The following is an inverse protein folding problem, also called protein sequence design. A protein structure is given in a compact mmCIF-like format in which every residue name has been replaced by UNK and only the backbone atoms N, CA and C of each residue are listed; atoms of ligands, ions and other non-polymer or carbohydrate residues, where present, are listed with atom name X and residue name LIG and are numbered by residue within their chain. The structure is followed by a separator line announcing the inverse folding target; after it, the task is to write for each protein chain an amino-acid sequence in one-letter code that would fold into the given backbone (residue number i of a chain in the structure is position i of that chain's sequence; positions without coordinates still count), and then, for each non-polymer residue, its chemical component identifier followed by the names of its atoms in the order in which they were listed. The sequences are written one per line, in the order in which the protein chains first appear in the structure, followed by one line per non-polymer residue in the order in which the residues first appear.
data_IF_143638408288
#
_entry.id   IF_143638408288
#
_cell.length_a   1.000
_cell.length_b   1.000
_cell.length_c   1.000
_cell.angle_alpha   90.00
_cell.angle_beta   90.00
_cell.angle_gamma   90.00
#
_symmetry.space_group_name_H-M   'P 1'
#
loop_
_entity.id
_entity.type
_entity.pdbx_description
1 polymer ?
#
# COMPACT_ATOMS: atom_id res chain seq x y z
N UNK A 1 -10.17 -22.52 -7.34
CA UNK A 1 -10.27 -20.80 -7.92
C UNK A 1 -10.61 -20.67 -6.27
N UNK A 2 -10.21 -19.27 -6.29
CA UNK A 2 -10.49 -18.45 -4.91
C UNK A 2 -10.94 -17.29 -5.57
N UNK A 3 -12.75 -17.82 -4.72
CA UNK A 3 -13.30 -16.92 -5.06
C UNK A 3 -13.13 -15.45 -4.39
N UNK A 4 -12.97 -14.14 -5.05
CA UNK A 4 -13.14 -12.86 -4.23
C UNK A 4 -13.92 -12.95 -3.77
N UNK A 5 -14.11 -12.04 -2.88
CA UNK A 5 -15.70 -10.86 -2.48
C UNK A 5 -15.59 -10.33 -3.41
N UNK A 6 -15.29 -9.65 -4.53
CA UNK A 6 -15.57 -8.75 -5.88
C UNK A 6 -16.08 -9.49 -6.42
N UNK A 7 -15.40 -11.13 -7.13
CA UNK A 7 -15.79 -11.87 -8.15
C UNK A 7 -17.46 -12.92 -7.94
N UNK A 8 -17.39 -12.51 -6.17
CA UNK A 8 -19.48 -12.82 -5.63
C UNK A 8 -19.81 -11.86 -5.80
N UNK A 9 -19.90 -10.58 -5.61
CA UNK A 9 -20.19 -9.67 -5.90
C UNK A 9 -21.10 -9.32 -7.23
N UNK A 10 -19.93 -9.41 -7.74
CA UNK A 10 -19.99 -9.03 -9.74
C UNK A 10 -20.85 -9.87 -10.50
N UNK A 11 -20.84 -11.70 -9.95
CA UNK A 11 -21.24 -12.60 -10.44
C UNK A 11 -22.81 -12.62 -9.37
N UNK A 12 -22.83 -12.32 -8.82
CA UNK A 12 -24.49 -12.53 -8.20
C UNK A 12 -25.04 -11.43 -8.23
N UNK A 13 -24.63 -9.80 -8.99
CA UNK A 13 -25.21 -8.72 -9.90
C UNK A 13 -25.50 -9.57 -11.59
N UNK A 14 -25.04 -10.07 -12.21
CA UNK A 14 -25.05 -10.69 -13.37
C UNK A 14 -25.87 -12.12 -13.21
N UNK A 15 -26.10 -12.85 -12.68
CA UNK A 15 -26.98 -13.66 -11.97
C UNK A 15 -28.63 -13.29 -11.33
N UNK A 16 -28.59 -11.94 -10.99
CA UNK A 16 -29.83 -11.73 -10.84
C UNK A 16 -30.53 -10.73 -12.07
N UNK A 17 -29.89 -10.05 -12.61
CA UNK A 17 -30.00 -9.61 -13.80
C UNK A 17 -30.46 -10.41 -15.18
N UNK A 18 -30.09 -11.79 -14.95
CA UNK A 18 -29.86 -12.60 -16.48
C UNK A 18 -31.41 -13.05 -16.52
N UNK A 19 -32.47 -12.86 -15.33
CA UNK A 19 -33.54 -13.46 -16.17
C UNK A 19 -34.39 -12.50 -16.96
N UNK A 20 -33.65 -11.54 -17.15
CA UNK A 20 -35.02 -10.46 -18.55
C UNK A 20 -34.11 -10.39 -19.48
N UNK A 21 -33.27 -10.75 -19.76
CA UNK A 21 -32.29 -10.83 -21.59
C UNK A 21 -31.82 -12.30 -21.86
N UNK A 22 -32.00 -12.21 -23.13
CA UNK A 22 -31.40 -13.79 -24.15
C UNK A 22 -30.25 -13.98 -23.71
N UNK A 23 -29.66 -15.25 -24.13
CA UNK A 23 -29.03 -16.48 -24.08
C UNK A 23 -27.29 -16.27 -24.80
N UNK A 24 -27.46 -14.85 -25.79
CA UNK A 24 -26.48 -14.43 -26.62
C UNK A 24 -25.35 -13.78 -25.65
N UNK A 25 -25.15 -13.82 -24.77
CA UNK A 25 -24.38 -12.69 -23.57
C UNK A 25 -23.40 -13.61 -23.22
N UNK A 26 -23.52 -14.92 -23.14
CA UNK A 26 -22.56 -15.92 -22.26
C UNK A 26 -21.18 -16.25 -22.86
N UNK A 27 -21.12 -15.27 -24.20
CA UNK A 27 -19.87 -15.56 -24.66
C UNK A 27 -18.72 -14.45 -24.81
N UNK A 28 -18.64 -13.69 -23.97
CA UNK A 28 -18.09 -12.05 -23.70
C UNK A 28 -17.60 -12.01 -22.53
N UNK A 29 -17.08 -12.84 -21.97
CA UNK A 29 -17.03 -12.94 -20.41
C UNK A 29 -15.13 -12.86 -20.84
N UNK A 30 -14.54 -11.70 -20.27
CA UNK A 30 -12.79 -11.67 -20.92
C UNK A 30 -12.48 -12.46 -19.65
N UNK A 31 -11.70 -13.69 -20.35
CA UNK A 31 -10.62 -14.65 -19.42
C UNK A 31 -9.45 -13.70 -18.65
N UNK A 32 -9.67 -12.85 -17.72
CA UNK A 32 -9.01 -12.53 -17.11
C UNK A 32 -7.23 -13.03 -16.14
N UNK A 33 -6.47 -12.58 -16.79
CA UNK A 33 -5.32 -12.96 -16.39
C UNK A 33 -4.79 -13.09 -14.97
N UNK A 34 -5.12 -14.20 -14.13
CA UNK A 34 -4.89 -14.25 -13.00
C UNK A 34 -3.25 -13.96 -12.60
N UNK A 35 -3.09 -12.83 -12.48
CA UNK A 35 -1.66 -12.19 -12.25
C UNK A 35 -1.45 -12.32 -10.47
N UNK A 36 -0.56 -13.14 -10.43
CA UNK A 36 -0.03 -13.41 -8.95
C UNK A 36 0.17 -12.06 -8.11
N UNK A 37 -1.18 -11.45 -6.92
CA UNK A 37 -0.85 -10.49 -6.51
C UNK A 37 0.55 -10.12 -5.79
N UNK A 38 1.32 -9.36 -5.70
CA UNK A 38 2.40 -8.87 -4.87
C UNK A 38 2.05 -7.85 -4.28
N UNK A 39 3.07 -7.73 -2.92
CA UNK A 39 2.77 -6.23 -2.69
C UNK A 39 3.62 -4.84 -2.88
N UNK A 40 2.93 -3.94 -3.17
CA UNK A 40 3.27 -2.51 -4.01
C UNK A 40 5.24 -2.33 -3.08
N UNK A 41 5.27 -2.54 -2.18
CA UNK A 41 6.81 -2.48 -1.75
C UNK A 41 7.80 -3.55 -2.37
N UNK A 42 7.21 -5.14 -3.06
CA UNK A 42 7.98 -5.77 -3.62
C UNK A 42 8.32 -5.23 -4.78
N UNK A 43 7.09 -4.74 -5.58
CA UNK A 43 6.93 -4.09 -6.82
C UNK A 43 8.17 -2.87 -7.25
N UNK A 44 8.17 -1.93 -6.18
CA UNK A 44 9.19 -1.42 -5.89
C UNK A 44 10.28 -1.56 -5.57
N UNK A 45 10.99 -2.83 -4.90
CA UNK A 45 12.18 -3.12 -4.66
C UNK A 45 12.70 -3.50 -6.14
N UNK A 46 11.72 -4.48 -6.87
CA UNK A 46 12.05 -4.81 -8.56
C UNK A 46 12.37 -4.24 -9.24
N UNK A 47 12.14 -2.62 -9.37
CA UNK A 47 12.12 -1.56 -10.28
C UNK A 47 12.82 -0.63 -9.48
N UNK A 48 14.04 -0.85 -8.77
CA UNK A 48 15.35 -0.68 -7.89
C UNK A 48 14.27 1.33 -7.00
N UNK A 49 13.41 1.40 -7.36
CA UNK A 49 12.82 2.47 -6.41
C UNK A 49 12.62 2.36 -5.28
N UNK A 50 12.66 1.41 -4.26
CA UNK A 50 12.64 1.11 -3.20
C UNK A 50 13.58 1.67 -2.29
N UNK A 51 14.55 1.34 -2.51
CA UNK A 51 16.03 1.81 -2.43
C UNK A 51 16.52 3.66 -2.51
N UNK A 52 16.06 4.05 -3.70
CA UNK A 52 16.05 5.50 -3.79
C UNK A 52 15.13 6.42 -3.37
N UNK A 53 13.90 5.70 -2.70
CA UNK A 53 13.07 6.47 -2.13
C UNK A 53 13.63 6.43 -0.77
N UNK A 54 14.51 5.52 -0.27
CA UNK A 54 14.91 5.28 1.59
C UNK A 54 15.90 6.65 1.42
N UNK A 55 16.87 6.40 0.74
CA UNK A 55 17.99 7.46 0.31
C UNK A 55 17.26 8.81 0.70
N UNK A 56 16.33 9.04 -0.66
CA UNK A 56 15.24 10.49 -0.29
C UNK A 56 14.73 10.71 1.11
N UNK A 57 14.27 9.81 1.96
CA UNK A 57 13.47 9.84 3.14
C UNK A 57 14.61 10.01 4.46
N UNK A 58 16.06 9.63 4.14
CA UNK A 58 17.06 9.95 5.01
C UNK A 58 17.70 11.39 4.82
N UNK A 59 17.97 11.65 3.27
CA UNK A 59 18.23 13.01 3.39
C UNK A 59 17.68 14.33 3.99
N UNK A 60 15.86 14.15 4.07
CA UNK A 60 15.10 15.07 4.88
C UNK A 60 15.27 15.20 5.80
N UNK A 61 16.35 14.04 6.87
CA UNK A 61 16.55 14.30 8.17
C UNK A 61 17.79 15.50 8.56
N UNK A 62 18.78 15.67 7.49
CA UNK A 62 19.77 16.64 7.40
C UNK A 62 19.20 18.47 7.87
N UNK A 63 17.88 18.73 7.62
CA UNK A 63 17.50 19.78 7.69
C UNK A 63 15.65 19.19 7.64
N UNK A 64 15.44 18.64 8.93
CA UNK A 64 14.17 17.90 9.57
C UNK A 64 12.63 18.90 9.53
N UNK A 65 12.03 18.71 8.70
CA UNK A 65 10.60 19.46 8.78
C UNK A 65 9.65 18.57 8.44
N UNK A 66 9.72 17.30 9.09
CA UNK A 66 8.62 16.56 9.14
C UNK A 66 6.95 16.94 10.26
N UNK A 67 7.84 17.78 11.09
CA UNK A 67 6.28 18.38 11.80
C UNK A 67 5.97 19.51 11.45
N UNK A 68 5.18 19.86 12.22
CA UNK A 68 4.19 21.36 12.11
C UNK A 68 5.19 22.60 12.45
N UNK A 69 5.85 21.90 13.31
CA UNK A 69 6.89 23.33 13.66
C UNK A 69 8.20 23.78 12.60
N UNK A 70 8.76 22.55 11.77
CA UNK A 70 9.51 22.74 10.90
C UNK A 70 11.01 23.13 11.32
N UNK A 71 11.24 22.67 12.45
CA UNK A 71 12.19 22.92 13.44
C UNK A 71 14.39 22.73 12.16
N UNK A 72 14.04 22.28 11.62
CA UNK A 72 15.08 21.88 10.52
C UNK A 72 16.45 21.43 11.35
N UNK A 73 16.66 20.71 12.28
CA UNK A 73 17.83 20.07 13.48
C UNK A 73 18.01 19.08 11.87
N UNK A 74 19.19 18.22 12.44
CA UNK A 74 19.68 17.69 11.59
C UNK A 74 20.04 16.25 12.66
N UNK A 75 19.02 15.10 12.06
CA UNK A 75 18.87 13.98 13.17
C UNK A 75 19.92 13.14 12.51
N UNK A 76 20.43 13.36 11.38
CA UNK A 76 22.06 12.69 10.97
C UNK A 76 22.80 12.53 12.22
N UNK A 77 22.96 13.76 12.39
CA UNK A 77 23.98 14.20 13.69
C UNK A 77 23.17 13.84 15.04
N UNK A 78 22.26 13.20 15.18
CA UNK A 78 21.52 12.83 16.91
C UNK A 78 20.77 13.89 16.90
N UNK A 79 20.69 15.14 16.57
CA UNK A 79 20.08 16.46 16.95
C UNK A 79 18.48 16.26 17.09
N UNK A 80 17.81 16.61 18.08
CA UNK A 80 16.63 16.27 18.41
C UNK A 80 15.65 18.02 18.50
N UNK A 81 14.69 17.80 17.68
CA UNK A 81 13.83 18.97 17.70
C UNK A 81 13.05 18.87 19.29
N UNK A 82 11.84 19.77 18.83
CA UNK A 82 10.76 19.96 19.98
C UNK A 82 10.32 18.46 19.86
N UNK A 83 9.77 17.76 18.75
CA UNK A 83 9.41 16.42 18.95
C UNK A 83 9.90 15.43 19.76
N UNK A 84 11.37 15.56 20.10
CA UNK A 84 11.88 15.23 20.37
C UNK A 84 12.32 13.19 19.68
N UNK A 85 11.77 13.30 18.71
CA UNK A 85 11.93 11.86 17.71
C UNK A 85 13.18 11.80 17.14
N UNK A 86 13.83 10.80 17.26
CA UNK A 86 15.28 10.54 17.09
C UNK A 86 15.16 10.03 15.46
N UNK A 87 16.37 9.83 15.06
CA UNK A 87 16.74 9.22 13.44
C UNK A 87 16.06 8.03 13.13
N UNK A 88 16.20 7.02 14.73
CA UNK A 88 16.17 5.44 14.61
C UNK A 88 14.26 5.56 15.29
N UNK A 89 13.65 4.70 14.55
CA UNK A 89 12.31 4.05 14.77
C UNK A 89 12.31 4.18 16.44
N UNK A 90 11.07 4.84 16.82
CA UNK A 90 11.05 4.07 18.55
C UNK A 90 9.59 3.86 18.71
N UNK A 91 9.36 2.31 19.05
CA UNK A 91 8.34 1.74 19.23
C UNK A 91 7.26 2.10 20.78
N UNK A 92 6.79 2.72 20.75
CA UNK A 92 5.43 3.01 22.27
C UNK A 92 4.50 1.45 22.22
N UNK A 93 4.63 0.92 21.10
CA UNK A 93 3.50 -0.25 21.57
C UNK A 93 3.57 -1.54 20.19
N UNK A 94 3.49 -2.71 20.44
CA UNK A 94 2.88 -3.71 19.35
C UNK A 94 1.80 -4.42 19.67
N UNK A 95 0.92 -4.96 18.81
CA UNK A 95 -0.75 -5.08 19.08
C UNK A 95 -0.98 -6.02 17.92
N UNK A 96 -0.73 -7.43 17.81
CA UNK A 96 -1.40 -7.99 17.09
C UNK A 96 -2.62 -7.63 16.23
N UNK A 97 -2.47 -7.77 15.12
CA UNK A 97 -3.56 -6.86 13.86
C UNK A 97 -4.39 -8.29 13.04
N UNK A 98 -5.28 -8.64 13.54
CA UNK A 98 -6.29 -9.89 13.40
C UNK A 98 -7.09 -9.73 12.35
N UNK A 99 -6.59 -9.50 11.29
CA UNK A 99 -7.11 -9.15 9.66
C UNK A 99 -6.32 -8.07 8.59
N UNK A 100 -5.65 -9.44 8.28
CA UNK A 100 -5.30 -8.87 6.88
C UNK A 100 -5.26 -10.16 5.94
#
# INVERSE_FOLDING_TARGET
MKLTRREFIERSLVIGGSFLLSSSFAHAVPQKREERWIPAYEKLEKEGKLARRIEQAYSIFENCRCCPRQCGVNRLKGEKGFCRAPNKPVIYGAHPHFGE
#
